data_IF_270674410444
#
_entry.id   IF_270674410444
#
_cell.length_a   1.000
_cell.length_b   1.000
_cell.length_c   1.000
_cell.angle_alpha   90.00
_cell.angle_beta   90.00
_cell.angle_gamma   90.00
#
_symmetry.space_group_name_H-M   'P 1'
#
loop_
_entity.id
_entity.type
_entity.pdbx_description
1 polymer ?
#
# COMPACT_ATOMS: atom_id res chain seq x y z
N UNK A 1 -15.08 51.27 32.21
CA UNK A 1 -14.01 50.78 31.33
C UNK A 1 -13.69 49.68 31.44
N UNK A 2 -13.10 49.00 30.15
CA UNK A 2 -12.49 47.38 29.73
C UNK A 2 -13.58 46.22 29.82
N UNK A 3 -14.37 45.71 28.80
CA UNK A 3 -13.15 44.42 27.55
C UNK A 3 -13.69 43.34 28.59
N UNK A 4 -13.53 42.13 28.09
CA UNK A 4 -13.07 41.80 27.08
C UNK A 4 -15.15 41.06 26.58
N UNK A 5 -14.81 41.17 24.79
CA UNK A 5 -15.88 40.04 24.25
C UNK A 5 -14.75 38.35 24.16
N UNK A 6 -15.05 37.50 24.58
CA UNK A 6 -14.78 36.59 23.59
C UNK A 6 -15.65 35.82 22.49
N UNK A 7 -14.56 35.67 21.22
CA UNK A 7 -14.85 35.85 20.33
C UNK A 7 -14.00 34.04 20.36
N UNK A 8 -14.98 32.78 20.13
CA UNK A 8 -15.49 31.66 20.20
C UNK A 8 -14.47 31.43 18.73
N UNK A 9 -13.52 31.54 18.35
CA UNK A 9 -12.86 30.99 17.26
C UNK A 9 -12.28 29.66 17.12
N UNK A 10 -13.88 28.75 16.84
CA UNK A 10 -14.08 27.07 16.66
C UNK A 10 -12.99 27.30 14.97
N UNK A 11 -12.03 26.74 14.88
CA UNK A 11 -11.01 26.53 14.19
C UNK A 11 -11.81 24.89 13.16
N UNK A 12 -11.59 25.08 12.07
CA UNK A 12 -12.12 24.17 11.36
C UNK A 12 -10.86 23.91 10.79
N UNK A 13 -10.75 22.40 11.40
CA UNK A 13 -9.85 21.60 10.90
C UNK A 13 -10.31 21.06 9.57
N UNK A 14 -9.31 21.61 8.54
CA UNK A 14 -9.07 21.25 7.15
C UNK A 14 -8.32 19.95 7.33
N UNK A 15 -9.26 19.05 7.00
CA UNK A 15 -8.42 17.81 6.61
C UNK A 15 -7.87 17.92 5.30
N UNK A 16 -6.44 18.52 5.22
CA UNK A 16 -5.63 18.40 4.52
C UNK A 16 -5.74 17.40 3.44
N UNK A 17 -6.49 17.16 2.68
CA UNK A 17 -6.35 16.31 1.53
C UNK A 17 -4.41 16.34 1.45
N UNK A 18 -3.58 15.54 2.10
CA UNK A 18 -2.34 15.40 1.28
C UNK A 18 -2.15 15.18 -0.07
N UNK A 19 -2.73 15.62 -1.21
CA UNK A 19 -2.11 14.54 -2.29
C UNK A 19 -0.97 13.80 -2.12
N UNK A 20 -1.15 12.38 -1.95
CA UNK A 20 -0.26 11.32 -2.81
C UNK A 20 0.60 11.81 -3.22
N UNK A 21 2.51 12.04 -3.26
CA UNK A 21 3.21 11.99 -3.85
C UNK A 21 3.08 10.75 -5.55
N UNK A 22 1.92 9.87 -5.05
CA UNK A 22 2.08 8.83 -6.01
C UNK A 22 0.89 8.85 -7.02
N UNK A 23 1.19 8.39 -8.32
CA UNK A 23 0.53 8.65 -9.23
C UNK A 23 -0.38 7.50 -9.14
N UNK A 24 -1.52 7.59 -9.28
CA UNK A 24 -2.57 6.27 -9.29
C UNK A 24 -3.27 6.51 -11.25
N UNK A 25 -3.24 5.29 -11.78
CA UNK A 25 -3.67 5.48 -13.17
C UNK A 25 -4.41 4.49 -13.55
N UNK A 26 -5.87 4.10 -14.15
CA UNK A 26 -6.89 3.74 -13.88
C UNK A 26 -8.16 3.67 -13.92
N UNK A 27 -9.31 3.18 -13.82
CA UNK A 27 -10.66 3.24 -13.59
C UNK A 27 -10.87 4.21 -12.12
N UNK A 28 -12.29 5.11 -12.01
CA UNK A 28 -12.09 6.01 -11.11
C UNK A 28 -12.03 5.45 -9.28
N UNK A 29 -12.81 3.96 -10.03
CA UNK A 29 -13.13 2.92 -8.44
C UNK A 29 -11.96 2.46 -8.11
N UNK A 30 -10.81 1.73 -9.17
CA UNK A 30 -9.75 1.84 -8.46
C UNK A 30 -8.99 2.88 -7.82
N UNK A 31 -9.38 4.41 -8.49
CA UNK A 31 -8.19 5.09 -7.62
C UNK A 31 -8.61 5.38 -6.64
N UNK A 32 -10.18 5.21 -6.22
CA UNK A 32 -10.54 4.84 -5.27
C UNK A 32 -10.23 4.10 -3.70
N UNK A 33 -10.04 2.91 -4.44
CA UNK A 33 -9.70 1.68 -3.80
C UNK A 33 -8.83 1.93 -3.22
N UNK A 34 -7.05 2.27 -4.25
CA UNK A 34 -6.19 2.45 -3.70
C UNK A 34 -5.81 3.90 -2.90
N UNK A 35 -6.80 4.90 -2.66
CA UNK A 35 -6.72 6.17 -1.84
C UNK A 35 -7.25 5.46 -0.30
N UNK A 36 -8.73 4.70 -0.51
CA UNK A 36 -8.76 3.83 0.91
C UNK A 36 -7.69 3.18 1.52
N UNK A 37 -6.90 2.50 0.56
CA UNK A 37 -6.11 1.16 1.34
C UNK A 37 -4.54 2.41 1.89
N UNK A 38 -4.25 3.45 0.96
CA UNK A 38 -3.05 4.38 1.93
C UNK A 38 -3.77 4.99 2.90
N UNK A 39 -4.92 5.53 2.71
CA UNK A 39 -5.59 6.22 4.21
C UNK A 39 -5.59 5.44 5.51
N UNK A 40 -5.59 3.75 4.96
CA UNK A 40 -5.86 2.80 6.41
C UNK A 40 -4.79 2.93 6.70
N UNK A 41 -3.54 2.66 5.67
CA UNK A 41 -1.82 2.80 6.11
C UNK A 41 -1.70 4.14 6.61
N UNK A 42 -2.00 4.99 6.12
CA UNK A 42 -2.07 6.24 6.86
C UNK A 42 -2.06 6.09 8.45
N UNK A 43 -3.45 5.63 8.33
CA UNK A 43 -4.02 6.00 9.96
C UNK A 43 -3.43 4.93 10.94
N UNK A 44 -3.17 3.44 10.34
CA UNK A 44 -2.91 2.67 11.61
C UNK A 44 -0.82 2.23 10.83
N UNK A 45 -0.62 1.98 10.16
CA UNK A 45 0.76 1.78 9.65
C UNK A 45 1.74 3.52 9.47
N UNK A 46 1.87 4.30 9.63
CA UNK A 46 2.36 5.27 9.15
C UNK A 46 3.50 5.75 8.83
N UNK A 47 4.27 4.87 9.10
CA UNK A 47 5.92 4.60 8.77
C UNK A 47 6.13 3.45 7.31
N UNK A 48 4.88 2.62 7.45
CA UNK A 48 4.48 1.89 5.92
C UNK A 48 4.08 3.41 4.74
N UNK A 49 2.81 3.63 5.32
CA UNK A 49 2.48 4.90 4.59
C UNK A 49 3.39 5.82 3.98
N UNK A 50 4.93 5.88 4.44
CA UNK A 50 5.33 6.85 4.30
C UNK A 50 6.33 6.19 3.46
N UNK A 51 6.83 5.03 3.50
CA UNK A 51 7.16 3.84 2.63
C UNK A 51 6.89 4.07 1.11
N UNK A 52 5.57 3.92 1.17
CA UNK A 52 5.01 3.21 0.08
C UNK A 52 4.98 4.91 -0.72
N UNK A 53 4.58 6.05 -0.37
CA UNK A 53 4.71 7.26 -0.70
C UNK A 53 5.85 7.71 -1.14
N UNK A 54 7.20 7.25 -0.78
CA UNK A 54 8.98 7.27 -0.97
C UNK A 54 9.63 6.65 -1.80
N UNK A 55 8.79 5.81 -1.96
CA UNK A 55 9.82 4.17 -2.96
C UNK A 55 9.11 4.35 -4.10
N UNK A 56 7.59 4.17 -3.96
CA UNK A 56 6.29 3.94 -4.93
C UNK A 56 6.63 5.61 -5.86
N UNK A 57 6.61 5.32 -7.39
CA UNK A 57 6.41 6.47 -8.36
C UNK A 57 4.97 6.48 -8.88
N UNK A 58 4.08 5.34 -8.72
CA UNK A 58 2.77 4.89 -9.21
C UNK A 58 1.77 4.06 -9.03
N UNK A 59 1.11 3.77 -9.23
CA UNK A 59 0.47 2.41 -9.61
C UNK A 59 -0.70 2.39 -10.46
N UNK A 60 -0.45 1.51 -11.44
CA UNK A 60 -1.62 1.69 -12.29
C UNK A 60 -2.03 -0.01 -13.31
N UNK A 61 -3.60 0.15 -13.23
CA UNK A 61 -4.42 -0.86 -13.30
C UNK A 61 -4.01 -1.06 -14.98
N UNK A 62 -3.82 -2.77 -15.19
CA UNK A 62 -3.29 -3.01 -16.48
C UNK A 62 -4.47 -3.68 -16.56
N UNK A 63 -4.67 -4.28 -18.11
CA UNK A 63 -4.94 -5.70 -18.88
C UNK A 63 -4.47 -7.18 -18.45
N UNK A 64 -6.00 -7.88 -18.45
CA UNK A 64 -5.16 -9.21 -18.47
C UNK A 64 -3.83 -9.70 -19.00
N UNK A 65 -3.52 -9.14 -20.19
CA UNK A 65 -2.36 -9.49 -20.67
C UNK A 65 -1.14 -8.72 -20.01
N UNK A 66 -1.51 -7.92 -18.96
CA UNK A 66 -0.66 -7.93 -18.37
C UNK A 66 0.84 -8.36 -17.11
N UNK A 67 1.63 -7.45 -16.34
CA UNK A 67 1.67 -8.65 -15.40
C UNK A 67 1.52 -7.26 -14.06
N UNK A 68 1.44 -8.15 -12.91
CA UNK A 68 1.31 -7.28 -11.64
C UNK A 68 3.18 -7.71 -10.93
N UNK A 69 3.17 -6.63 -11.19
CA UNK A 69 4.69 -6.05 -10.60
C UNK A 69 5.58 -5.08 -10.52
N UNK A 70 6.62 -4.59 -9.60
CA UNK A 70 7.24 -3.38 -9.48
C UNK A 70 7.91 -3.61 -11.13
N UNK A 71 7.89 -2.02 -11.71
CA UNK A 71 9.20 -2.12 -12.51
C UNK A 71 10.13 -1.33 -12.53
N UNK A 72 11.03 -1.45 -13.08
CA UNK A 72 12.29 -1.03 -13.04
C UNK A 72 12.33 1.09 -12.87
N UNK A 73 10.94 1.50 -12.67
CA UNK A 73 10.97 2.66 -12.70
C UNK A 73 10.16 3.20 -11.19
N UNK A 74 9.92 1.57 -10.67
CA UNK A 74 9.53 1.89 -9.04
C UNK A 74 8.07 2.08 -9.47
N UNK A 75 7.09 1.79 -10.74
CA UNK A 75 5.72 1.96 -10.45
C UNK A 75 4.98 0.58 -10.25
N UNK A 76 4.19 0.49 -9.60
CA UNK A 76 3.59 -0.90 -9.18
C UNK A 76 2.28 -0.93 -10.64
N UNK A 77 2.32 -2.28 -11.52
CA UNK A 77 1.70 -2.70 -12.31
C UNK A 77 0.24 -3.53 -11.35
N UNK A 78 -0.86 -3.34 -11.47
CA UNK A 78 -1.54 -4.59 -11.56
C UNK A 78 -2.58 -5.04 -12.20
N UNK A 79 -2.65 -6.35 -12.65
CA UNK A 79 -4.03 -6.90 -13.28
C UNK A 79 -5.25 -6.63 -13.17
N UNK A 80 -6.26 -6.11 -14.06
CA UNK A 80 -7.25 -6.39 -14.02
C UNK A 80 -7.99 -7.42 -12.78
N UNK A 81 -7.58 -8.58 -13.43
CA UNK A 81 -7.26 -10.00 -12.70
C UNK A 81 -7.30 -9.87 -11.03
N UNK A 82 -5.91 -9.48 -11.05
CA UNK A 82 -5.28 -9.69 -10.06
C UNK A 82 -5.68 -8.39 -8.62
N UNK A 83 -6.49 -7.11 -9.53
CA UNK A 83 -7.72 -6.14 -9.08
C UNK A 83 -8.98 -6.57 -9.00
N UNK A 84 -9.56 -7.75 -9.76
CA UNK A 84 -10.89 -8.17 -9.08
C UNK A 84 -10.65 -9.55 -8.01
N UNK A 85 -9.57 -10.06 -7.87
CA UNK A 85 -9.39 -11.32 -7.04
C UNK A 85 -9.37 -10.15 -5.70
N UNK A 86 -8.77 -9.14 -5.19
CA UNK A 86 -8.47 -8.60 -4.54
C UNK A 86 -9.92 -7.74 -3.44
N UNK A 87 -11.10 -7.22 -4.76
CA UNK A 87 -12.13 -6.74 -4.54
C UNK A 87 -13.39 -7.55 -4.04
N UNK A 88 -13.51 -8.84 -4.56
CA UNK A 88 -13.99 -10.06 -4.37
C UNK A 88 -13.94 -10.77 -3.50
N UNK A 89 -12.37 -10.56 -2.69
CA UNK A 89 -11.79 -11.14 -1.37
C UNK A 89 -12.54 -11.33 0.54
N UNK A 90 -13.66 -10.01 -0.08
CA UNK A 90 -14.09 -9.39 1.20
C UNK A 90 -13.65 -8.62 2.09
N UNK A 91 -11.42 -8.53 1.72
CA UNK A 91 -10.73 -7.52 2.39
C UNK A 91 -10.09 -6.81 1.71
N UNK A 92 -10.79 -6.41 1.11
CA UNK A 92 -10.41 -5.40 -0.26
C UNK A 92 -9.36 -4.41 -0.06
N UNK A 93 -9.07 -3.28 0.83
CA UNK A 93 -9.03 -2.53 1.74
C UNK A 93 -7.41 -3.15 2.24
N UNK A 94 -7.69 -4.16 3.17
CA UNK A 94 -5.93 -5.19 3.42
C UNK A 94 -5.42 -5.26 1.94
N UNK A 95 -6.37 -5.83 1.37
CA UNK A 95 -5.20 -6.43 0.03
C UNK A 95 -4.67 -5.71 -0.34
N UNK A 96 -5.04 -4.61 -1.00
CA UNK A 96 -4.47 -3.31 -1.29
C UNK A 96 -3.29 -2.89 -1.13
N UNK A 97 -3.48 -2.35 0.64
CA UNK A 97 -2.53 -1.89 1.60
C UNK A 97 -1.33 -3.30 1.31
N UNK A 98 -1.87 -4.57 1.52
CA UNK A 98 -0.52 -5.58 1.62
C UNK A 98 0.27 -5.52 0.57
N UNK A 99 -0.40 -5.31 -1.19
CA UNK A 99 0.26 -5.35 -2.37
C UNK A 99 1.05 -3.84 -2.18
N UNK A 100 0.89 -2.57 -1.85
CA UNK A 100 1.13 -1.21 -1.88
C UNK A 100 2.49 -1.37 -0.94
N UNK A 101 2.32 -2.24 0.17
CA UNK A 101 3.71 -2.18 0.99
C UNK A 101 4.20 -3.40 0.46
N UNK A 102 3.83 -4.44 0.22
CA UNK A 102 4.80 -5.43 -0.57
C UNK A 102 5.80 -4.97 -1.54
N UNK A 103 5.39 -3.97 -2.91
CA UNK A 103 6.17 -3.45 -3.72
C UNK A 103 6.66 -1.87 -3.66
N UNK A 104 6.27 -1.28 -2.28
CA UNK A 104 7.09 -0.76 -1.81
C UNK A 104 8.62 -0.80 -1.28
N UNK A 105 8.30 -2.48 -0.65
CA UNK A 105 9.46 -2.62 -0.09
C UNK A 105 10.42 -3.01 -1.59
N UNK A 106 10.03 -3.87 -2.20
CA UNK A 106 11.13 -4.23 -3.27
C UNK A 106 11.47 -2.74 -4.34
N UNK A 107 10.62 -1.68 -4.14
CA UNK A 107 10.94 -0.30 -4.83
C UNK A 107 12.26 0.67 -3.71
N UNK A 108 11.56 0.26 -2.45
CA UNK A 108 13.03 0.62 -1.53
C UNK A 108 14.32 -0.48 -1.26
N UNK A 109 14.31 -1.31 -1.59
CA UNK A 109 15.62 -2.22 -1.79
C UNK A 109 16.53 -1.83 -3.10
N UNK A 110 15.65 -1.58 -4.32
CA UNK A 110 16.28 -1.59 -5.25
C UNK A 110 16.83 -0.24 -4.97
N UNK A 111 16.22 0.74 -4.68
CA UNK A 111 16.47 2.33 -4.84
C UNK A 111 17.88 2.54 -3.94
N UNK A 112 18.31 0.97 -2.73
CA UNK A 112 19.43 1.45 -2.17
C UNK A 112 20.47 0.19 -2.80
N UNK A 113 20.18 -0.42 -3.94
CA UNK A 113 21.19 -1.42 -4.26
C UNK A 113 21.19 -2.45 -3.75
N UNK A 114 20.04 -3.14 -2.73
CA UNK A 114 19.96 -3.94 -2.21
C UNK A 114 19.34 -5.39 -2.56
N UNK A 115 18.64 -4.56 -3.42
CA UNK A 115 17.73 -5.39 -4.77
C UNK A 115 18.50 -6.62 -5.04
N UNK A 116 18.77 -8.03 -4.92
CA UNK A 116 19.23 -9.15 -5.27
C UNK A 116 18.37 -10.12 -6.21
N UNK A 117 18.82 -9.62 -7.30
CA UNK A 117 17.27 -10.34 -8.54
C UNK A 117 17.99 -11.80 -8.78
N UNK A 118 19.14 -11.73 -7.95
CA UNK A 118 19.57 -13.82 -8.50
C UNK A 118 19.12 -14.48 -7.39
N UNK A 119 18.45 -13.71 -6.28
CA UNK A 119 17.68 -14.59 -5.06
C UNK A 119 16.52 -13.52 -4.75
N UNK A 120 15.59 -14.37 -5.85
CA UNK A 120 13.98 -14.13 -5.80
C UNK A 120 13.46 -14.46 -4.33
N UNK A 121 13.88 -15.49 -3.87
CA UNK A 121 13.27 -16.61 -2.55
C UNK A 121 13.25 -15.15 -1.46
N UNK A 122 14.81 -14.49 -1.56
CA UNK A 122 14.91 -13.68 -0.36
C UNK A 122 14.37 -12.45 -0.46
N UNK A 123 14.31 -11.97 -1.58
CA UNK A 123 13.50 -10.85 -1.87
C UNK A 123 12.13 -10.84 -1.47
N UNK A 124 11.47 -11.54 -2.11
CA UNK A 124 9.61 -12.46 -1.34
C UNK A 124 9.63 -12.37 -0.18
N UNK A 125 10.06 -13.25 0.25
CA UNK A 125 10.32 -13.40 2.18
C UNK A 125 10.04 -12.34 2.72
N UNK A 126 11.16 -10.88 2.12
CA UNK A 126 11.24 -9.69 2.50
C UNK A 126 10.18 -9.00 2.39
N UNK A 127 9.68 -8.96 1.20
CA UNK A 127 8.43 -8.19 0.98
C UNK A 127 6.78 -8.78 1.66
N UNK A 128 7.27 -9.99 1.89
CA UNK A 128 6.25 -10.98 3.06
C UNK A 128 6.51 -10.87 4.58
N UNK A 129 7.48 -10.37 5.06
CA UNK A 129 7.95 -9.76 6.37
C UNK A 129 6.89 -8.39 6.41
N UNK A 130 7.08 -7.60 5.68
CA UNK A 130 6.60 -5.85 5.55
C UNK A 130 5.24 -6.30 5.74
N UNK A 131 4.34 -7.23 4.85
CA UNK A 131 3.01 -7.66 4.64
C UNK A 131 2.77 -7.99 6.13
N UNK A 132 3.02 -9.34 6.71
CA UNK A 132 2.93 -9.56 7.79
C UNK A 132 2.83 -8.84 9.15
N UNK A 133 3.53 -8.11 9.10
CA UNK A 133 3.99 -6.89 9.93
C UNK A 133 2.90 -5.69 9.83
N UNK A 134 2.79 -5.06 8.84
CA UNK A 134 1.46 -4.52 8.67
C UNK A 134 -0.03 -5.30 8.84
N UNK A 135 0.03 -6.28 8.17
CA UNK A 135 -1.20 -7.10 9.21
C UNK A 135 -1.63 -7.36 10.19
N UNK A 136 -0.92 -7.19 11.50
CA UNK A 136 -0.69 -6.81 12.95
C UNK A 136 -0.90 -5.67 12.89
N UNK A 137 -0.43 -4.07 12.16
CA UNK A 137 -0.68 -2.93 12.73
C UNK A 137 -1.97 -2.99 12.33
N UNK A 138 -2.70 -3.23 11.31
CA UNK A 138 -4.21 -3.25 10.54
C UNK A 138 -5.27 -4.09 11.41
N UNK A 139 -4.47 -4.72 12.34
CA UNK A 139 -5.43 -5.27 13.19
C UNK A 139 -6.37 -6.62 12.46
N UNK A 140 -5.43 -6.95 10.81
CA UNK A 140 -5.99 -7.68 10.00
C UNK A 140 -6.53 -9.10 10.53
N UNK A 141 -7.89 -9.80 10.12
CA UNK A 141 -8.13 -11.08 10.68
C UNK A 141 -7.05 -12.05 10.68
N UNK A 142 -7.20 -12.62 11.80
CA UNK A 142 -5.87 -14.01 12.15
C UNK A 142 -5.67 -14.61 11.02
N UNK A 143 -6.89 -15.10 10.02
CA UNK A 143 -6.56 -15.62 8.80
C UNK A 143 -5.81 -15.34 8.22
N UNK A 144 -5.95 -13.92 7.44
CA UNK A 144 -4.98 -13.17 6.82
C UNK A 144 -3.59 -13.72 7.07
N UNK A 145 -3.45 -13.26 8.68
CA UNK A 145 -2.20 -13.22 9.06
C UNK A 145 -1.31 -14.66 8.49
N UNK A 146 -2.24 -15.87 9.10
CA UNK A 146 -1.81 -16.96 8.37
C UNK A 146 -1.64 -17.16 7.29
N UNK A 147 -2.83 -16.73 6.76
CA UNK A 147 -2.23 -16.98 4.99
C UNK A 147 -0.80 -16.14 4.47
N UNK A 148 -0.72 -14.95 4.91
CA UNK A 148 0.44 -14.92 4.85
C UNK A 148 1.76 -15.25 5.17
N UNK A 149 1.98 -16.03 6.52
CA UNK A 149 2.59 -16.59 7.06
C UNK A 149 2.85 -18.18 6.22
N UNK A 150 1.78 -18.62 5.71
CA UNK A 150 1.81 -19.71 4.67
C UNK A 150 2.62 -19.15 3.57
N UNK A 151 2.00 -18.09 2.52
CA UNK A 151 2.62 -17.48 1.58
C UNK A 151 4.19 -17.31 1.75
N UNK A 152 4.67 -16.86 2.69
CA UNK A 152 6.55 -16.82 3.24
C UNK A 152 7.19 -18.27 2.95
N UNK A 153 6.37 -19.60 3.38
CA UNK A 153 6.72 -20.57 3.53
C UNK A 153 6.33 -21.39 2.28
N UNK A 154 5.13 -21.19 1.30
CA UNK A 154 5.31 -21.87 -0.13
C UNK A 154 5.87 -21.70 -1.45
N UNK A 155 6.40 -20.31 -1.28
CA UNK A 155 6.96 -19.64 -2.69
C UNK A 155 6.18 -19.37 -3.77
N UNK A 156 4.36 -18.73 -3.11
CA UNK A 156 3.74 -18.25 -3.75
C UNK A 156 3.79 -16.73 -3.94
N UNK A 157 4.96 -15.97 -5.21
CA UNK A 157 5.06 -15.00 -5.79
C UNK A 157 5.06 -15.83 -7.14
#
# INVERSE_FOLDING_TARGET
MRRFLAVLLIVLIFAGCFSTGLKVEGTEEFKQDIQAALDLLQEKAPEHYEMVNKYLTGVELVGNDGVTAINIYRKFTMTEEAYINRRDSGYKELGLAFDLVHEATHANRMKLNLDNRNDVESEEKIAVEAEIEVAKLLEAPQELIDWLGEKKHRKWW
#
